data_IF_623419940482
#
_entry.id   IF_623419940482
#
_cell.length_a   1.000
_cell.length_b   1.000
_cell.length_c   1.000
_cell.angle_alpha   90.00
_cell.angle_beta   90.00
_cell.angle_gamma   90.00
#
_symmetry.space_group_name_H-M   'P 1'
#
loop_
_entity.id
_entity.type
_entity.pdbx_description
1 polymer ?
#
# COMPACT_ATOMS: atom_id res chain seq x y z
N UNK A 1 -1.31 -22.06 -69.85
CA UNK A 1 -0.48 -22.02 -68.36
C UNK A 1 -0.39 -20.68 -68.08
N UNK A 2 -0.82 -20.28 -66.83
CA UNK A 2 -0.23 -18.74 -66.07
C UNK A 2 -1.35 -19.03 -64.75
N UNK A 3 -0.64 -19.36 -63.95
CA UNK A 3 -1.72 -19.24 -62.25
C UNK A 3 -0.65 -17.88 -61.56
N UNK A 4 -1.82 -17.15 -61.73
CA UNK A 4 -1.74 -16.11 -60.62
C UNK A 4 -2.35 -16.38 -59.02
N UNK A 5 -0.96 -16.21 -58.51
CA UNK A 5 -1.13 -16.76 -56.86
C UNK A 5 -1.94 -15.72 -56.22
N UNK A 6 -3.16 -15.47 -55.67
CA UNK A 6 -3.72 -14.78 -54.60
C UNK A 6 -2.84 -15.07 -53.32
N UNK A 7 -2.23 -13.77 -52.79
CA UNK A 7 -1.55 -13.82 -51.54
C UNK A 7 -2.44 -13.52 -50.58
N UNK A 8 -2.77 -14.10 -49.67
CA UNK A 8 -3.68 -13.70 -48.62
C UNK A 8 -3.12 -13.26 -47.91
N UNK A 9 -3.00 -12.25 -47.22
CA UNK A 9 -2.18 -11.67 -46.13
C UNK A 9 -2.98 -11.99 -44.76
N UNK A 10 -2.64 -12.88 -44.03
CA UNK A 10 -3.29 -13.40 -42.57
C UNK A 10 -2.72 -12.33 -41.70
N UNK A 11 -3.60 -10.98 -41.67
CA UNK A 11 -3.32 -10.22 -40.19
C UNK A 11 -3.36 -10.83 -39.62
N UNK A 12 -2.89 -11.41 -38.55
CA UNK A 12 -3.00 -12.07 -36.94
C UNK A 12 -2.91 -10.96 -36.29
N UNK A 13 -3.92 -10.45 -35.72
CA UNK A 13 -4.42 -9.18 -34.73
C UNK A 13 -4.13 -10.09 -33.56
N UNK A 14 -3.21 -10.03 -33.16
CA UNK A 14 -2.64 -10.18 -31.53
C UNK A 14 -3.64 -9.10 -30.60
N UNK A 15 -4.83 -9.62 -30.77
CA UNK A 15 -5.76 -9.00 -29.48
C UNK A 15 -4.72 -8.98 -28.17
N UNK A 16 -4.07 -7.72 -28.20
CA UNK A 16 -3.39 -7.52 -26.27
C UNK A 16 -4.76 -6.71 -26.17
N UNK A 17 -5.59 -7.36 -25.65
CA UNK A 17 -6.42 -6.53 -23.89
C UNK A 17 -5.54 -6.09 -23.36
N UNK A 18 -5.25 -5.28 -23.87
CA UNK A 18 -4.79 -3.79 -22.52
C UNK A 18 -6.22 -4.01 -21.57
N UNK A 19 -6.35 -4.43 -20.30
CA UNK A 19 -6.86 -4.37 -19.34
C UNK A 19 -6.39 -2.79 -19.04
N UNK A 20 -7.79 -2.36 -18.99
CA UNK A 20 -7.82 -0.70 -18.39
C UNK A 20 -7.35 -1.11 -16.68
N UNK A 21 -5.96 -0.11 -16.25
CA UNK A 21 -5.81 -0.10 -14.62
C UNK A 21 -7.11 -0.09 -14.06
N UNK A 22 -7.16 -0.58 -12.96
CA UNK A 22 -8.79 -0.31 -12.01
C UNK A 22 -8.23 0.36 -10.87
N UNK A 23 -9.20 1.15 -10.35
CA UNK A 23 -8.96 2.36 -9.62
C UNK A 23 -8.00 2.81 -8.29
N UNK A 24 -7.70 1.57 -7.70
CA UNK A 24 -7.11 1.27 -6.35
C UNK A 24 -5.41 1.39 -6.72
N UNK A 25 -4.47 1.44 -5.72
CA UNK A 25 -3.67 1.49 -5.78
C UNK A 25 -2.36 0.85 -7.11
N UNK A 26 -1.49 0.96 -7.47
CA UNK A 26 -0.52 0.24 -8.58
C UNK A 26 0.35 -0.24 -7.95
N UNK A 27 0.79 -1.61 -8.50
CA UNK A 27 1.72 -2.42 -7.66
C UNK A 27 3.01 -1.76 -6.78
N UNK A 28 3.55 -2.20 -6.30
CA UNK A 28 4.86 -1.59 -5.47
C UNK A 28 5.79 -0.76 -6.30
N UNK A 29 6.54 0.15 -5.98
CA UNK A 29 7.25 1.01 -6.78
C UNK A 29 6.81 1.61 -7.56
N UNK A 30 5.77 1.44 -8.24
CA UNK A 30 4.66 2.83 -8.74
C UNK A 30 4.36 3.99 -8.15
N UNK A 31 4.15 4.75 -9.34
CA UNK A 31 3.70 6.19 -8.81
C UNK A 31 2.24 5.99 -8.61
N UNK A 32 1.97 6.74 -7.15
CA UNK A 32 0.66 6.60 -6.53
C UNK A 32 0.63 4.98 -5.53
N UNK A 33 1.65 4.04 -5.46
CA UNK A 33 1.59 2.67 -4.48
C UNK A 33 1.47 3.16 -3.23
N UNK A 34 0.69 2.23 -2.50
CA UNK A 34 0.34 2.60 -0.80
C UNK A 34 1.48 1.39 0.12
N UNK A 35 1.98 0.96 -0.85
CA UNK A 35 3.10 -0.69 -0.42
C UNK A 35 4.23 -0.02 0.54
N UNK A 36 4.17 -0.73 1.75
CA UNK A 36 5.16 0.15 2.70
C UNK A 36 6.46 -1.39 2.83
N UNK A 37 7.73 -0.80 2.34
CA UNK A 37 8.38 -1.52 2.26
C UNK A 37 9.03 -2.21 3.69
N UNK A 38 9.11 -3.07 4.36
CA UNK A 38 9.97 -3.55 5.48
C UNK A 38 10.63 -3.25 6.19
N UNK A 39 11.75 -2.27 5.51
CA UNK A 39 12.95 -1.86 6.21
C UNK A 39 12.18 -0.55 6.15
N UNK A 40 10.47 0.02 6.41
CA UNK A 40 10.43 1.87 6.13
C UNK A 40 10.46 2.10 7.78
N UNK A 41 11.03 3.18 7.54
CA UNK A 41 11.06 3.98 9.62
C UNK A 41 9.43 3.92 9.87
N UNK A 42 8.52 3.94 8.76
CA UNK A 42 6.67 3.81 9.47
C UNK A 42 7.06 2.73 10.56
N UNK A 43 7.18 1.85 10.33
CA UNK A 43 7.18 0.27 11.05
C UNK A 43 7.83 0.76 12.79
N UNK A 44 6.82 0.79 13.87
CA UNK A 44 7.41 0.91 14.77
C UNK A 44 7.71 -0.28 15.54
N UNK A 45 6.94 -1.47 14.98
CA UNK A 45 7.37 -3.18 15.90
C UNK A 45 6.49 -4.06 14.78
N UNK A 46 7.13 -5.41 15.09
CA UNK A 46 6.36 -6.51 14.43
C UNK A 46 5.82 -7.40 15.60
N UNK A 47 4.72 -8.13 14.99
CA UNK A 47 3.57 -8.93 15.89
C UNK A 47 4.59 -10.12 16.36
N UNK A 48 4.24 -10.57 17.97
CA UNK A 48 4.86 -11.24 18.70
C UNK A 48 3.98 -12.48 19.15
N UNK A 49 2.88 -12.69 18.43
CA UNK A 49 1.70 -13.68 19.27
C UNK A 49 0.78 -13.80 18.44
N UNK A 50 0.85 -14.86 17.39
CA UNK A 50 -0.30 -15.36 16.53
C UNK A 50 -0.63 -16.94 16.85
N UNK A 51 -1.91 -17.29 16.48
CA UNK A 51 -2.92 -18.23 16.64
C UNK A 51 -2.82 -18.45 15.50
N UNK A 52 -2.37 -19.91 14.90
CA UNK A 52 -2.92 -20.18 13.30
C UNK A 52 -3.95 -21.64 13.31
N UNK A 53 -4.84 -21.38 12.47
CA UNK A 53 -5.34 -22.12 12.16
C UNK A 53 -5.47 -22.87 10.46
N UNK A 54 -4.96 -23.64 10.51
CA UNK A 54 -4.80 -24.09 8.56
C UNK A 54 -6.21 -24.57 8.03
N UNK A 55 -5.77 -24.38 7.07
CA UNK A 55 -6.88 -24.34 5.88
C UNK A 55 -6.88 -25.47 5.31
N UNK A 56 -7.91 -25.95 4.43
CA UNK A 56 -7.32 -27.22 3.47
C UNK A 56 -6.42 -26.65 2.09
N UNK A 57 -6.40 -28.15 1.35
CA UNK A 57 -6.03 -27.90 0.44
C UNK A 57 -6.09 -27.50 -0.23
N UNK A 58 -7.34 -28.28 -0.16
CA UNK A 58 -8.47 -27.69 -1.37
C UNK A 58 -9.85 -27.81 -0.97
N UNK A 59 -10.77 -26.95 -0.63
CA UNK A 59 -12.31 -26.97 0.43
C UNK A 59 -13.23 -27.65 -0.68
N UNK A 60 -13.22 -28.18 -2.03
CA UNK A 60 -13.71 -28.98 -3.12
C UNK A 60 -13.61 -30.18 -2.40
N UNK A 61 -12.16 -30.57 -2.19
CA UNK A 61 -11.75 -31.78 -1.89
C UNK A 61 -11.03 -31.79 -0.16
N UNK A 62 -11.71 -31.87 0.69
CA UNK A 62 -11.35 -31.79 1.90
C UNK A 62 -10.61 -33.14 2.18
N UNK A 63 -10.82 -34.24 1.18
CA UNK A 63 -9.72 -35.34 1.62
C UNK A 63 -8.23 -35.14 1.14
N UNK A 64 -7.96 -34.46 0.73
CA UNK A 64 -6.32 -34.05 0.33
C UNK A 64 -5.47 -33.60 1.64
N UNK A 65 -6.71 -32.71 2.92
CA UNK A 65 -6.33 -32.55 4.16
C UNK A 65 -5.70 -30.94 4.38
N UNK A 66 -4.65 -30.80 4.80
CA UNK A 66 -4.79 -29.59 5.25
C UNK A 66 -3.15 -29.20 4.85
N UNK A 67 -3.13 -27.57 4.19
CA UNK A 67 -1.76 -27.34 4.11
C UNK A 67 -0.69 -27.67 5.15
N UNK A 68 0.78 -27.51 4.60
CA UNK A 68 1.61 -28.02 6.05
C UNK A 68 2.71 -27.03 5.86
N UNK A 69 2.68 -26.12 4.44
CA UNK A 69 4.56 -25.34 4.49
C UNK A 69 4.67 -24.37 5.77
N UNK A 70 5.57 -24.12 6.01
CA UNK A 70 5.88 -23.23 7.49
C UNK A 70 5.56 -23.65 9.00
N UNK A 71 6.04 -22.51 10.01
CA UNK A 71 5.15 -22.60 10.95
C UNK A 71 4.75 -21.37 11.66
N UNK A 72 4.07 -21.64 12.99
CA UNK A 72 3.71 -20.47 13.73
C UNK A 72 4.47 -19.16 13.95
N UNK A 73 6.20 -19.71 14.03
CA UNK A 73 7.20 -18.47 14.06
C UNK A 73 7.21 -17.85 12.93
N UNK A 74 7.28 -18.57 11.88
CA UNK A 74 7.40 -17.98 11.01
C UNK A 74 6.87 -16.53 10.22
N UNK A 75 5.65 -16.29 10.95
CA UNK A 75 4.56 -15.36 11.04
C UNK A 75 4.97 -14.62 11.63
N UNK A 76 6.18 -14.46 12.15
CA UNK A 76 6.13 -13.73 13.70
C UNK A 76 7.36 -12.90 13.32
N UNK A 77 7.49 -11.60 13.93
CA UNK A 77 9.17 -10.19 13.92
C UNK A 77 8.89 -10.03 12.34
N UNK A 78 10.23 -9.91 12.20
CA UNK A 78 10.34 -9.21 10.86
C UNK A 78 10.17 -9.55 9.21
N UNK A 79 9.71 -8.74 8.67
CA UNK A 79 9.42 -9.91 7.34
C UNK A 79 10.83 -10.06 6.71
N UNK A 80 10.95 -11.56 6.26
CA UNK A 80 11.75 -12.35 6.08
C UNK A 80 11.88 -13.04 4.97
N UNK A 81 10.47 -13.23 4.14
CA UNK A 81 10.27 -14.47 3.28
C UNK A 81 10.51 -15.56 3.80
N UNK A 82 10.37 -15.89 4.79
CA UNK A 82 9.22 -17.62 5.69
C UNK A 82 8.68 -16.97 6.15
N UNK A 83 7.67 -17.89 5.61
CA UNK A 83 6.28 -17.86 5.42
C UNK A 83 5.46 -19.46 6.26
N UNK A 84 4.03 -19.31 6.80
CA UNK A 84 3.57 -19.94 6.80
C UNK A 84 2.13 -19.88 5.53
N UNK A 85 1.60 -20.97 5.45
CA UNK A 85 0.73 -21.20 4.09
C UNK A 85 -0.73 -21.07 5.36
N UNK A 86 -1.73 -20.39 4.77
CA UNK A 86 -3.16 -20.82 5.66
C UNK A 86 -3.83 -21.75 4.89
N UNK A 87 -3.96 -21.77 3.60
CA UNK A 87 -4.86 -22.70 3.16
C UNK A 87 -6.22 -22.26 3.04
N UNK A 88 -6.86 -23.23 2.41
CA UNK A 88 -8.34 -22.91 1.57
C UNK A 88 -9.43 -22.74 3.34
N UNK A 89 -10.07 -20.80 3.52
CA UNK A 89 -10.69 -21.06 4.75
C UNK A 89 -9.55 -21.00 5.87
N UNK A 90 -7.98 -21.09 5.88
CA UNK A 90 -7.06 -21.01 6.92
C UNK A 90 -7.38 -19.16 7.70
N UNK A 91 -6.34 -19.71 8.72
CA UNK A 91 -6.38 -18.05 9.64
C UNK A 91 -5.59 -17.55 10.30
N UNK A 92 -4.90 -16.89 10.76
CA UNK A 92 -4.12 -16.29 11.84
C UNK A 92 -4.34 -15.26 12.55
N UNK A 93 -4.80 -15.66 13.86
CA UNK A 93 -5.32 -14.93 14.88
C UNK A 93 -3.92 -14.15 15.65
N UNK A 94 -3.57 -12.52 15.42
CA UNK A 94 -2.58 -11.94 16.02
C UNK A 94 -3.46 -11.54 17.36
N UNK A 95 -2.32 -11.25 18.32
CA UNK A 95 -2.88 -10.47 19.81
C UNK A 95 -1.57 -9.21 19.97
N UNK A 96 -2.03 -8.23 19.92
CA UNK A 96 -1.53 -7.07 20.18
C UNK A 96 -1.61 -6.69 21.10
N UNK A 97 -0.26 -6.18 21.84
CA UNK A 97 -0.25 -5.51 23.10
C UNK A 97 1.34 -4.46 22.57
N UNK A 98 1.22 -2.77 22.79
CA UNK A 98 -0.12 -2.27 23.62
C UNK A 98 -1.45 -2.65 22.18
N UNK A 99 -2.71 -2.25 22.62
CA UNK A 99 -3.58 -2.08 21.88
C UNK A 99 -3.91 -1.04 20.59
N UNK A 100 -3.99 -1.08 19.98
CA UNK A 100 -3.50 0.30 18.53
C UNK A 100 -5.09 0.69 18.73
N UNK A 101 -5.39 2.00 18.42
CA UNK A 101 -6.43 2.63 17.84
C UNK A 101 -6.23 3.46 16.89
N UNK A 102 -7.46 4.10 16.50
CA UNK A 102 -7.74 4.58 15.18
C UNK A 102 -6.66 5.70 15.26
N UNK A 103 -6.28 6.26 14.27
CA UNK A 103 -5.09 7.16 14.30
C UNK A 103 -4.86 8.03 12.81
N UNK A 104 -4.01 8.78 12.43
CA UNK A 104 -4.33 9.65 11.58
C UNK A 104 -3.43 8.52 10.22
N UNK A 105 -3.81 8.06 9.41
CA UNK A 105 -3.45 7.04 8.02
C UNK A 105 -3.30 5.72 8.61
N UNK A 106 -2.69 4.56 8.12
CA UNK A 106 -2.52 3.43 8.71
C UNK A 106 -1.98 2.84 9.89
N UNK A 107 -2.50 2.26 10.66
CA UNK A 107 -2.19 1.32 11.94
C UNK A 107 -1.41 0.21 11.52
N UNK A 108 -1.26 -0.76 10.44
CA UNK A 108 -0.57 -1.80 10.94
C UNK A 108 -0.51 -2.14 9.19
N UNK A 109 0.26 -2.87 9.14
CA UNK A 109 0.46 -3.53 7.11
C UNK A 109 0.58 -5.13 7.60
N UNK A 110 0.30 -6.10 6.72
CA UNK A 110 0.22 -7.02 6.23
C UNK A 110 1.52 -7.73 5.41
N UNK A 111 1.99 -8.72 5.21
CA UNK A 111 3.25 -8.80 4.74
C UNK A 111 2.73 -9.88 3.86
N UNK A 112 3.13 -10.40 2.72
CA UNK A 112 2.71 -11.74 1.81
C UNK A 112 4.26 -11.68 1.02
N UNK A 113 4.65 -13.07 0.71
CA UNK A 113 5.06 -13.73 0.22
C UNK A 113 5.73 -13.71 -1.86
N UNK A 114 4.93 -12.74 -1.97
CA UNK A 114 4.83 -13.20 -3.76
C UNK A 114 5.94 -12.74 -4.56
N UNK A 115 6.07 -13.55 -5.95
CA UNK A 115 7.08 -12.86 -6.64
C UNK A 115 6.93 -12.09 -7.29
N UNK A 116 5.99 -11.82 -7.28
CA UNK A 116 6.14 -10.99 -9.00
C UNK A 116 4.48 -9.70 -8.17
N UNK A 117 4.27 -8.64 -9.11
CA UNK A 117 3.90 -7.81 -8.54
C UNK A 117 2.04 -8.20 -9.50
N UNK A 118 2.06 -9.19 -9.89
CA UNK A 118 0.92 -9.98 -10.39
C UNK A 118 0.31 -11.10 -9.81
N UNK A 119 1.56 -12.62 -9.85
CA UNK A 119 1.51 -13.58 -8.84
C UNK A 119 1.49 -13.21 -7.48
N UNK A 120 -0.03 -12.87 -7.05
CA UNK A 120 -0.67 -12.60 -5.51
C UNK A 120 -2.25 -13.36 -5.41
N UNK A 121 -1.99 -13.84 -3.83
CA UNK A 121 -2.86 -14.56 -3.23
C UNK A 121 -2.97 -13.93 -2.01
N UNK A 122 -4.43 -13.25 -1.99
CA UNK A 122 -5.31 -12.70 -1.14
C UNK A 122 -5.86 -13.44 0.19
N UNK A 123 -5.63 -12.41 1.15
CA UNK A 123 -6.31 -12.51 2.53
C UNK A 123 -7.03 -11.29 3.03
N UNK A 124 -8.46 -11.59 3.45
CA UNK A 124 -9.07 -10.59 3.99
C UNK A 124 -8.30 -10.31 5.58
N UNK A 125 -8.71 -9.47 5.64
CA UNK A 125 -8.31 -8.95 7.08
C UNK A 125 -9.27 -7.84 7.96
N UNK A 126 -9.58 -8.81 9.25
CA UNK A 126 -10.70 -8.51 10.37
C UNK A 126 -10.10 -8.17 11.83
N UNK A 127 -10.72 -7.20 12.74
CA UNK A 127 -10.41 -6.78 13.93
C UNK A 127 -11.27 -7.01 14.86
N UNK A 128 -10.63 -6.63 16.31
CA UNK A 128 -11.47 -7.03 17.51
C UNK A 128 -10.94 -6.36 18.34
N UNK A 129 -11.80 -5.74 19.13
CA UNK A 129 -11.36 -5.25 20.85
C UNK A 129 -11.34 -6.90 21.77
N UNK A 130 -11.90 -7.18 21.36
CA UNK A 130 -12.18 -8.67 22.71
C UNK A 130 -12.29 -10.06 21.91
N UNK A 131 -11.31 -10.67 21.02
CA UNK A 131 -11.02 -11.88 19.94
C UNK A 131 -12.26 -12.58 19.78
N UNK A 132 -13.12 -12.31 20.43
CA UNK A 132 -14.66 -12.80 19.77
C UNK A 132 -15.49 -11.91 18.60
N UNK A 133 -15.46 -11.03 18.39
CA UNK A 133 -16.43 -10.32 17.78
C UNK A 133 -15.37 -9.26 16.96
N UNK A 134 -15.64 -9.76 15.51
CA UNK A 134 -14.61 -9.15 14.48
C UNK A 134 -15.31 -8.23 13.48
N UNK A 135 -14.85 -7.06 13.14
CA UNK A 135 -14.72 -6.15 12.18
C UNK A 135 -14.19 -6.29 10.88
N UNK A 136 -14.81 -6.85 9.76
CA UNK A 136 -14.01 -7.18 8.42
C UNK A 136 -13.58 -6.15 7.68
N UNK A 137 -12.89 -5.31 7.51
CA UNK A 137 -12.10 -4.46 6.20
C UNK A 137 -12.87 -4.46 5.09
N UNK A 138 -13.31 -3.45 4.77
CA UNK A 138 -14.19 -3.38 3.09
C UNK A 138 -13.59 -4.04 1.88
N UNK A 139 -12.95 -5.28 1.95
CA UNK A 139 -12.59 -5.77 0.20
C UNK A 139 -12.96 -5.62 -0.96
N UNK A 140 -12.15 -5.19 -1.79
CA UNK A 140 -13.15 -4.84 -3.54
C UNK A 140 -11.74 -5.75 -4.01
N UNK A 141 -12.65 -6.31 -4.58
CA UNK A 141 -12.15 -7.19 -6.23
C UNK A 141 -12.61 -6.84 -7.50
N UNK A 142 -11.88 -6.32 -8.33
CA UNK A 142 -12.98 -6.20 -9.88
C UNK A 142 -11.73 -7.21 -10.49
N UNK A 143 -11.20 -8.27 -9.90
CA UNK A 143 -10.75 -9.22 -11.15
C UNK A 143 -11.90 -10.21 -11.66
N UNK A 144 -11.23 -10.24 -13.18
CA UNK A 144 -12.74 -11.03 -13.81
C UNK A 144 -12.86 -12.54 -13.61
N UNK A 145 -13.98 -12.99 -13.39
CA UNK A 145 -14.73 -13.80 -12.87
C UNK A 145 -15.30 -14.77 -13.88
N UNK A 146 -15.61 -14.53 -15.15
CA UNK A 146 -15.45 -14.93 -16.46
C UNK A 146 -15.05 -16.35 -16.70
N UNK A 147 -13.41 -16.38 -16.06
CA UNK A 147 -12.55 -17.86 -16.00
C UNK A 147 -11.83 -17.74 -14.82
N UNK A 148 -11.48 -18.59 -14.20
CA UNK A 148 -11.42 -19.16 -13.17
C UNK A 148 -9.50 -18.65 -13.23
N UNK A 149 -9.13 -17.81 -12.22
CA UNK A 149 -7.48 -17.74 -12.34
C UNK A 149 -7.03 -19.00 -11.67
N UNK A 150 -6.00 -19.71 -12.34
CA UNK A 150 -5.75 -20.74 -11.81
C UNK A 150 -4.35 -20.48 -10.95
N UNK A 151 -3.90 -21.61 -10.22
CA UNK A 151 -2.65 -21.95 -9.19
C UNK A 151 -1.93 -20.74 -9.33
N UNK A 152 -1.19 -20.54 -10.52
CA UNK A 152 -0.08 -19.56 -11.03
C UNK A 152 -0.86 -18.18 -11.65
N UNK A 153 -1.85 -17.99 -11.77
CA UNK A 153 -2.12 -16.72 -12.20
C UNK A 153 -2.10 -15.70 -12.10
N UNK A 154 -2.09 -14.53 -12.85
CA UNK A 154 -1.89 -13.35 -12.42
C UNK A 154 -3.16 -12.85 -12.39
N UNK A 155 -2.90 -11.52 -11.29
CA UNK A 155 -3.80 -10.65 -10.80
C UNK A 155 -3.41 -9.64 -11.04
N UNK A 156 -4.82 -8.53 -11.59
CA UNK A 156 -4.20 -6.58 -11.51
C UNK A 156 -4.17 -6.38 -10.32
N UNK A 157 -3.29 -5.60 -9.48
CA UNK A 157 -3.22 -4.94 -8.37
C UNK A 157 -3.78 -3.90 -8.57
N UNK A 158 -4.06 -2.80 -9.73
CA UNK A 158 -5.28 -2.22 -9.49
C UNK A 158 -6.81 -2.02 -9.39
N UNK A 159 -6.94 -3.70 -9.29
CA UNK A 159 -8.27 -4.24 -9.27
C UNK A 159 -8.70 -4.66 -8.21
N UNK A 160 -7.49 -4.52 -7.20
CA UNK A 160 -7.68 -5.37 -5.77
C UNK A 160 -7.27 -3.77 -4.66
N UNK A 161 -8.21 -3.77 -3.24
CA UNK A 161 -8.23 -3.12 -2.35
C UNK A 161 -8.86 -3.77 -0.93
N UNK A 162 -7.94 -3.61 0.04
CA UNK A 162 -8.53 -4.01 0.93
C UNK A 162 -8.59 -5.66 1.26
N UNK A 163 -7.64 -6.20 0.68
CA UNK A 163 -7.10 -7.64 0.53
C UNK A 163 -5.61 -7.61 0.26
N UNK A 164 -5.02 -7.86 1.65
CA UNK A 164 -3.99 -8.71 2.03
C UNK A 164 -3.04 -9.40 1.28
N UNK A 165 -1.70 -9.33 0.63
CA UNK A 165 -0.65 -9.87 0.13
C UNK A 165 -1.22 -9.22 -1.56
N UNK A 166 -1.69 -7.83 -1.78
CA UNK A 166 -2.05 -7.73 -2.63
C UNK A 166 -0.41 -6.96 -3.36
N UNK A 167 0.61 -7.14 -2.89
CA UNK A 167 1.96 -6.95 -3.04
C UNK A 167 2.96 -7.53 -2.69
N UNK A 168 3.83 -7.50 -4.08
CA UNK A 168 5.01 -8.65 -3.93
C UNK A 168 5.81 -8.86 -2.29
N UNK A 169 6.63 -9.72 -2.45
CA UNK A 169 7.42 -10.05 -1.33
C UNK A 169 8.07 -8.68 -0.74
N UNK A 170 9.01 -8.50 0.52
CA UNK A 170 9.10 -7.47 1.28
C UNK A 170 8.40 -6.04 1.08
N UNK A 171 7.05 -6.11 0.76
CA UNK A 171 6.23 -5.48 0.76
C UNK A 171 4.85 -5.71 1.31
N UNK A 172 4.41 -4.60 2.37
CA UNK A 172 3.29 -5.01 3.04
C UNK A 172 2.11 -3.94 2.80
N UNK A 173 0.96 -4.59 2.41
CA UNK A 173 -0.45 -3.49 2.73
C UNK A 173 -0.86 -3.15 3.96
N UNK A 174 -0.72 -1.77 3.76
CA UNK A 174 -0.92 -0.89 4.91
C UNK A 174 -2.85 -1.32 5.07
N UNK A 175 -2.84 -0.89 6.26
CA UNK A 175 -4.46 -0.92 6.32
C UNK A 175 -4.87 0.57 7.73
N UNK A 176 -5.58 1.18 7.64
CA UNK A 176 -6.24 2.34 8.52
C UNK A 176 -7.45 2.17 8.80
N UNK A 177 -7.73 2.10 10.09
CA UNK A 177 -8.63 1.85 11.09
C UNK A 177 -9.83 2.72 11.02
N UNK A 178 -10.05 4.17 10.32
CA UNK A 178 -10.70 4.83 9.63
C UNK A 178 -11.76 4.53 8.88
N UNK A 179 -11.53 3.02 7.93
CA UNK A 179 -12.07 2.37 7.57
C UNK A 179 -13.16 1.62 8.12
N UNK A 180 -12.99 1.35 9.26
CA UNK A 180 -14.07 0.30 10.01
C UNK A 180 -14.80 1.44 11.04
N UNK A 181 -15.94 0.72 11.10
CA UNK A 181 -16.97 1.53 12.17
C UNK A 181 -16.77 1.26 13.89
N UNK A 182 -15.44 0.90 14.23
CA UNK A 182 -14.57 0.56 15.39
C UNK A 182 -14.98 1.38 16.12
N UNK A 183 -15.15 2.08 17.49
CA UNK A 183 -15.13 2.92 18.44
C UNK A 183 -13.88 2.44 19.51
N UNK A 184 -13.68 1.06 19.52
CA UNK A 184 -12.65 0.59 20.53
C UNK A 184 -11.66 0.46 20.23
N UNK A 185 -10.71 0.71 21.08
CA UNK A 185 -9.09 0.12 20.98
C UNK A 185 -8.80 -1.37 20.68
N UNK A 186 -8.37 -1.71 19.13
CA UNK A 186 -7.98 -2.88 18.87
C UNK A 186 -6.92 -3.66 19.48
N UNK A 187 -7.15 -5.12 19.72
CA UNK A 187 -6.47 -6.26 20.53
C UNK A 187 -5.74 -7.17 19.70
N UNK A 188 -6.77 -7.78 18.66
CA UNK A 188 -6.60 -8.85 17.78
C UNK A 188 -7.23 -8.03 16.42
N UNK A 189 -5.92 -8.94 15.66
CA UNK A 189 -6.05 -9.10 14.10
C UNK A 189 -6.53 -10.42 13.77
N UNK A 190 -7.10 -11.19 12.65
CA UNK A 190 -7.55 -11.91 12.00
C UNK A 190 -7.14 -11.90 10.63
N UNK A 191 -6.12 -12.81 10.19
CA UNK A 191 -6.45 -12.89 8.73
C UNK A 191 -6.69 -13.78 7.91
N UNK A 192 -7.51 -13.87 7.04
CA UNK A 192 -8.49 -14.69 7.08
C UNK A 192 -8.21 -15.46 5.23
N UNK A 193 -7.83 -16.54 4.74
CA UNK A 193 -7.54 -16.95 3.55
C UNK A 193 -8.89 -16.62 2.80
N UNK A 194 -8.39 -15.78 1.52
CA UNK A 194 -9.40 -15.80 0.05
C UNK A 194 -9.68 -17.53 -0.40
N UNK A 195 -10.38 -17.37 -0.30
CA UNK A 195 -11.00 -19.16 -1.51
C UNK A 195 -11.56 -18.80 -2.55
N UNK A 196 -10.11 -18.58 -3.97
CA UNK A 196 -10.29 -18.25 -4.84
C UNK A 196 -10.82 -18.38 -6.01
N UNK A 197 -12.03 -19.92 -5.55
CA UNK A 197 -12.76 -20.53 -6.15
C UNK A 197 -14.24 -19.36 -7.05
N UNK A 198 -14.38 -19.77 -8.15
CA UNK A 198 -15.78 -18.52 -9.01
C UNK A 198 -16.75 -20.00 -8.79
N UNK A 199 -16.23 -20.71 -8.44
CA UNK A 199 -17.94 -21.61 -8.02
C UNK A 199 -18.54 -21.25 -6.62
N UNK A 200 -19.73 -21.00 -7.09
CA UNK A 200 -20.53 -20.43 -5.88
C UNK A 200 -20.77 -21.07 -4.49
N UNK A 201 -20.60 -22.04 -4.63
CA UNK A 201 -20.63 -22.97 -3.01
C UNK A 201 -18.66 -22.55 -2.70
N UNK A 202 -18.17 -22.72 -3.07
CA UNK A 202 -16.97 -22.06 -2.34
C UNK A 202 -16.32 -20.74 -2.71
N UNK A 203 -16.75 -20.02 -3.48
CA UNK A 203 -16.25 -18.42 -3.93
C UNK A 203 -16.97 -17.85 -2.10
N UNK A 204 -15.61 -17.38 -2.44
CA UNK A 204 -15.36 -15.84 -1.18
C UNK A 204 -16.08 -14.70 -1.97
N UNK A 205 -16.73 -14.10 -1.08
CA UNK A 205 -17.11 -12.54 -1.44
C UNK A 205 -16.80 -11.20 -0.72
N UNK A 206 -16.26 -10.53 -1.73
CA UNK A 206 -16.40 -8.89 -1.38
C UNK A 206 -16.99 -8.27 -0.83
N UNK A 207 -17.06 -6.87 -0.20
CA UNK A 207 -17.71 -6.18 0.94
C UNK A 207 -18.89 -5.82 -0.28
N UNK A 208 -19.08 -6.02 -1.74
CA UNK A 208 -20.47 -5.19 -2.76
C UNK A 208 -20.81 -6.88 -3.24
N UNK A 209 -20.71 -7.90 -2.71
CA UNK A 209 -20.71 -9.67 -3.02
C UNK A 209 -20.03 -9.81 -3.85
N UNK A 210 -19.39 -9.38 -4.81
CA UNK A 210 -18.66 -9.93 -5.95
C UNK A 210 -17.87 -10.51 -5.27
N UNK A 211 -17.59 -11.90 -6.54
CA UNK A 211 -16.71 -13.47 -6.51
C UNK A 211 -15.41 -12.20 -6.24
N UNK A 212 -14.48 -13.45 -5.59
CA UNK A 212 -13.40 -12.47 -5.52
C UNK A 212 -12.08 -13.75 -6.40
N UNK A 213 -11.87 -13.59 -7.62
CA UNK A 213 -11.13 -14.95 -8.52
C UNK A 213 -9.52 -14.53 -7.91
N UNK A 214 -9.19 -15.00 -6.83
CA UNK A 214 -8.15 -15.10 -6.41
C UNK A 214 -7.62 -16.72 -7.18
N UNK A 215 -6.07 -17.20 -7.15
CA UNK A 215 -5.36 -18.63 -7.55
C UNK A 215 -6.07 -19.45 -7.05
N UNK A 216 -6.78 -20.58 -8.04
CA UNK A 216 -7.05 -21.49 -7.11
C UNK A 216 -7.56 -22.86 -8.59
N UNK A 217 -7.66 -23.59 -8.16
CA UNK A 217 -6.96 -24.55 -6.71
C UNK A 217 -5.40 -24.54 -6.37
N UNK A 218 -5.46 -24.51 -5.23
CA UNK A 218 -4.01 -24.72 -4.48
C UNK A 218 -3.66 -25.50 -3.58
N UNK A 219 -3.73 -27.00 -4.37
CA UNK A 219 -3.48 -28.12 -4.02
C UNK A 219 -2.24 -28.63 -3.39
N UNK A 220 -1.60 -27.56 -3.24
CA UNK A 220 -0.09 -27.80 -2.67
C UNK A 220 0.37 -27.58 -1.19
N UNK A 221 1.44 -28.09 -0.83
CA UNK A 221 1.82 -27.45 0.52
C UNK A 221 1.65 -25.90 1.26
N UNK A 222 2.08 -25.43 0.39
CA UNK A 222 2.60 -24.05 0.23
C UNK A 222 0.95 -23.38 -0.06
N UNK A 223 0.04 -23.75 -0.39
CA UNK A 223 -1.29 -23.48 -1.16
C UNK A 223 -2.48 -21.94 -0.17
N UNK A 224 -2.82 -21.08 -1.03
CA UNK A 224 -3.54 -20.44 -0.59
C UNK A 224 -2.49 -19.14 -0.09
N UNK A 225 -2.85 -17.90 1.07
CA UNK A 225 -2.27 -16.82 1.57
C UNK A 225 -1.05 -17.46 2.12
N UNK A 226 0.20 -17.28 2.02
CA UNK A 226 1.51 -17.21 2.41
C UNK A 226 1.94 -15.90 3.70
N UNK A 227 1.77 -16.11 4.64
CA UNK A 227 1.91 -15.33 5.40
C UNK A 227 3.40 -15.43 5.69
N UNK A 228 4.14 -13.68 5.69
CA UNK A 228 5.15 -13.43 6.07
C UNK A 228 5.05 -12.68 7.81
N UNK A 229 4.44 -11.65 7.63
CA UNK A 229 4.76 -10.89 9.10
C UNK A 229 3.05 -9.81 9.53
N UNK A 230 3.14 -9.22 10.28
CA UNK A 230 2.37 -8.18 10.55
C UNK A 230 3.26 -7.29 11.23
N UNK A 231 3.68 -6.10 10.53
CA UNK A 231 3.78 -4.73 11.12
C UNK A 231 2.64 -3.95 11.83
N UNK A 232 3.17 -3.66 13.32
CA UNK A 232 2.19 -2.25 13.82
C UNK A 232 2.94 -0.94 13.53
N UNK A 233 2.42 0.03 12.97
CA UNK A 233 2.76 1.34 12.38
C UNK A 233 2.86 2.18 13.57
N UNK A 234 4.10 3.59 13.42
CA UNK A 234 3.89 4.51 14.43
C UNK A 234 2.22 4.97 13.58
N UNK A 235 1.84 5.77 15.00
CA UNK A 235 0.71 6.88 14.66
C UNK A 235 1.21 7.36 13.47
N UNK A 236 0.58 7.38 12.33
CA UNK A 236 0.90 8.65 11.24
C UNK A 236 0.70 10.54 12.00
N UNK A 237 1.37 10.62 12.49
CA UNK A 237 1.66 12.21 12.31
C UNK A 237 2.27 12.85 10.63
N UNK A 238 2.33 12.10 9.95
CA UNK A 238 2.82 11.81 8.36
C UNK A 238 1.09 11.77 7.68
N UNK A 239 -0.10 11.45 8.56
CA UNK A 239 -1.47 11.71 7.72
C UNK A 239 -1.29 13.48 7.24
N UNK A 240 -0.44 14.10 6.47
CA UNK A 240 -0.79 14.86 5.31
C UNK A 240 -1.80 14.26 4.70
N UNK A 241 -2.63 14.67 5.60
CA UNK A 241 -4.03 15.04 4.40
C UNK A 241 -3.41 15.48 3.24
N UNK A 242 -4.03 15.05 2.00
CA UNK A 242 -4.47 15.91 1.34
C UNK A 242 -4.62 17.18 0.65
N UNK A 243 -4.20 17.96 2.07
CA UNK A 243 -4.32 19.50 2.07
C UNK A 243 -3.25 19.51 0.81
N UNK A 244 -4.12 19.90 -0.55
CA UNK A 244 -3.18 20.59 -1.88
C UNK A 244 -1.91 21.05 -1.59
N UNK A 245 -0.74 20.42 -1.62
CA UNK A 245 0.31 21.53 -1.62
C UNK A 245 0.21 22.83 -2.18
N UNK A 246 -0.56 23.17 -1.32
CA UNK A 246 -0.46 24.82 -1.34
C UNK A 246 1.12 25.06 -1.30
N UNK A 247 1.56 25.13 -2.16
CA UNK A 247 2.97 25.22 -2.80
C UNK A 247 3.61 26.29 -2.03
N UNK A 248 4.35 26.30 -1.04
CA UNK A 248 5.00 27.21 -0.33
C UNK A 248 6.18 27.51 -1.35
N UNK A 249 5.88 27.94 -2.42
CA UNK A 249 6.99 28.06 -3.28
C UNK A 249 7.37 29.31 -3.40
N UNK A 250 8.29 30.07 -2.77
CA UNK A 250 8.73 31.61 -3.18
C UNK A 250 8.26 32.08 -4.26
N UNK A 251 7.32 33.10 -4.50
CA UNK A 251 7.06 33.73 -5.59
C UNK A 251 6.93 35.30 -5.45
N UNK A 252 7.30 35.94 -6.55
CA UNK A 252 7.63 35.86 -8.03
C UNK A 252 8.78 35.18 -7.89
N UNK A 253 9.22 34.17 -8.55
CA UNK A 253 11.01 34.10 -8.66
C UNK A 253 11.27 33.48 -10.33
N UNK A 254 11.93 34.10 -10.61
CA UNK A 254 12.83 35.19 -10.37
C UNK A 254 12.17 36.42 -9.79
N UNK A 255 12.79 37.18 -8.53
CA UNK A 255 12.17 38.52 -8.07
C UNK A 255 12.98 39.55 -8.84
N UNK A 256 11.77 40.47 -7.92
CA UNK A 256 12.91 41.88 -8.51
C UNK A 256 13.03 42.90 -7.33
N UNK A 257 11.26 43.05 -6.99
CA UNK A 257 11.69 44.20 -5.47
C UNK A 257 11.60 43.38 -4.30
N UNK A 258 10.52 41.98 -4.13
CA UNK A 258 10.50 41.49 -2.92
C UNK A 258 9.97 39.97 -3.49
N UNK A 259 10.08 39.12 -2.53
CA UNK A 259 9.72 37.64 -2.93
C UNK A 259 8.75 37.38 -1.50
N UNK A 260 7.62 36.89 -1.98
CA UNK A 260 6.96 35.83 -0.60
C UNK A 260 7.01 34.60 -0.83
N UNK A 261 6.57 33.99 0.56
CA UNK A 261 6.32 32.53 0.92
C UNK A 261 4.95 32.49 1.57
N UNK A 262 4.01 31.88 0.84
CA UNK A 262 2.66 31.79 1.57
C UNK A 262 2.84 31.16 2.83
N UNK A 263 2.12 31.82 4.03
CA UNK A 263 2.05 30.99 5.52
C UNK A 263 3.20 31.30 6.37
N UNK A 264 4.53 31.69 5.91
CA UNK A 264 5.75 31.90 6.33
C UNK A 264 5.73 32.61 7.59
N UNK A 265 6.07 32.79 8.75
CA UNK A 265 6.38 33.30 10.04
C UNK A 265 7.62 33.94 9.74
N UNK A 266 8.47 33.53 9.28
CA UNK A 266 10.08 34.65 8.94
C UNK A 266 10.30 34.03 7.73
N UNK A 267 11.25 34.94 7.39
CA UNK A 267 12.43 34.39 5.84
C UNK A 267 13.60 34.86 6.58
N UNK A 268 14.46 34.23 6.00
CA UNK A 268 16.24 34.94 6.03
C UNK A 268 16.76 34.61 4.81
N UNK A 269 17.40 35.43 4.14
CA UNK A 269 18.15 35.07 3.21
C UNK A 269 19.81 35.47 3.35
N UNK A 270 20.12 34.85 2.49
CA UNK A 270 21.83 33.80 2.60
C UNK A 270 22.39 34.04 0.79
N UNK A 271 23.54 34.30 1.16
CA UNK A 271 23.93 34.36 -0.32
C UNK A 271 24.42 32.32 -0.62
N UNK A 272 25.05 32.01 -1.92
CA UNK A 272 25.69 30.87 -2.15
C UNK A 272 26.50 30.28 -1.31
N UNK A 273 27.26 30.88 -0.17
CA UNK A 273 28.16 31.27 0.23
C UNK A 273 27.41 30.62 1.81
N UNK A 274 26.12 31.02 2.23
CA UNK A 274 26.21 30.58 3.12
C UNK A 274 25.95 31.95 4.50
N UNK A 275 25.92 33.03 3.44
CA UNK A 275 26.32 33.99 4.32
C UNK A 275 24.74 34.83 4.25
N UNK A 276 24.60 35.03 5.90
CA UNK A 276 22.86 35.96 6.57
C UNK A 276 23.24 37.27 5.57
N UNK A 277 22.20 37.68 5.49
CA UNK A 277 21.74 38.96 4.34
C UNK A 277 21.01 39.70 5.01
N UNK A 278 19.67 39.40 5.11
CA UNK A 278 18.57 39.48 5.10
C UNK A 278 17.56 38.84 6.16
N UNK A 279 16.53 39.45 7.25
CA UNK A 279 15.56 38.69 7.54
C UNK A 279 13.95 39.91 7.46
N UNK A 280 13.21 38.63 8.01
CA UNK A 280 11.98 39.52 7.90
C UNK A 280 10.88 38.59 8.68
N UNK A 281 9.81 38.84 9.80
CA UNK A 281 9.13 38.26 10.27
C UNK A 281 7.72 38.26 9.56
N UNK A 282 7.51 38.00 8.65
CA UNK A 282 6.72 38.29 7.87
C UNK A 282 6.49 37.39 6.66
N UNK A 283 5.58 36.95 5.84
CA UNK A 283 5.50 36.43 5.23
C UNK A 283 6.24 36.73 3.62
N UNK A 284 6.63 38.07 3.48
CA UNK A 284 7.41 38.82 2.35
C UNK A 284 8.88 39.18 3.02
N UNK A 285 9.93 39.44 2.40
CA UNK A 285 10.90 40.30 2.11
C UNK A 285 11.18 41.08 0.84
N UNK A 286 11.86 42.27 1.13
CA UNK A 286 12.03 43.28 0.14
C UNK A 286 13.70 42.58 0.24
N UNK A 287 13.75 42.96 -1.64
CA UNK A 287 15.13 42.59 -2.20
C UNK A 287 15.67 43.86 -2.90
N UNK A 288 15.31 44.82 -2.87
CA UNK A 288 15.49 46.23 -3.25
C UNK A 288 17.10 46.50 -3.17
N UNK A 289 17.63 46.10 -2.50
CA UNK A 289 19.03 46.43 -2.18
C UNK A 289 20.36 45.15 -2.78
N UNK A 290 20.14 44.25 -2.81
CA UNK A 290 20.67 42.94 -3.82
C UNK A 290 21.07 43.06 -5.34
N UNK A 291 22.10 42.98 -5.93
CA UNK A 291 22.18 42.51 -7.37
C UNK A 291 21.48 41.31 -7.53
N UNK A 292 21.03 41.40 -9.22
CA UNK A 292 21.24 40.50 -9.70
C UNK A 292 21.96 39.01 -9.29
N UNK A 293 21.04 37.94 -9.21
CA UNK A 293 22.06 36.72 -8.74
C UNK A 293 21.43 35.78 -8.05
N UNK A 294 21.63 34.66 -7.73
CA UNK A 294 21.22 33.54 -6.81
C UNK A 294 21.60 33.62 -5.50
N UNK A 295 20.50 33.25 -4.51
CA UNK A 295 20.57 33.59 -3.49
C UNK A 295 19.52 32.12 -2.74
N UNK A 296 20.05 32.20 -1.67
CA UNK A 296 19.18 30.99 -0.02
C UNK A 296 18.51 31.91 0.27
N UNK A 297 17.09 30.88 0.02
CA UNK A 297 15.87 31.49 1.21
C UNK A 297 15.38 30.86 1.98
N UNK A 298 15.46 31.20 3.48
CA UNK A 298 15.40 29.77 4.60
C UNK A 298 13.66 30.30 4.84
N UNK A 299 12.43 29.56 4.98
CA UNK A 299 11.36 29.88 5.41
C UNK A 299 11.23 29.10 6.56
N UNK A 300 10.25 30.06 7.95
CA UNK A 300 9.56 29.37 9.00
C UNK A 300 8.71 29.14 8.55
N UNK A 301 7.79 27.83 8.81
CA UNK A 301 6.56 27.90 8.14
C UNK A 301 5.80 27.01 10.20
N UNK A 302 4.85 27.28 10.22
CA UNK A 302 4.43 26.98 11.89
C UNK A 302 5.17 26.63 12.76
N UNK A 303 4.75 25.46 13.73
CA UNK A 303 5.98 24.52 13.88
C UNK A 303 6.55 24.05 13.73
N UNK A 304 6.83 24.18 12.50
CA UNK A 304 7.56 22.95 11.76
C UNK A 304 9.15 23.28 11.28
N UNK A 305 9.98 22.48 11.29
CA UNK A 305 11.57 22.81 10.75
C UNK A 305 11.57 23.84 9.32
N UNK A 306 12.60 24.65 9.32
CA UNK A 306 12.90 25.66 8.66
C UNK A 306 13.15 24.81 7.15
N UNK A 307 12.58 25.27 6.03
CA UNK A 307 12.68 25.12 4.53
C UNK A 307 13.68 25.82 4.15
N UNK A 308 14.51 25.53 3.05
CA UNK A 308 15.05 26.52 2.13
C UNK A 308 15.15 25.97 0.49
N UNK A 309 15.08 27.62 0.33
CA UNK A 309 14.46 27.52 -1.31
C UNK A 309 15.69 28.30 -2.21
N UNK A 310 16.06 28.00 -3.54
CA UNK A 310 17.09 28.54 -4.66
C UNK A 310 15.99 29.69 -5.32
N UNK A 311 16.36 31.07 -4.81
CA UNK A 311 15.64 32.05 -5.51
C UNK A 311 17.07 32.91 -6.27
N UNK A 312 16.41 33.72 -7.34
CA UNK A 312 16.55 34.35 -8.56
C UNK A 312 16.37 35.84 -8.67
N UNK A 313 17.24 36.17 -8.30
CA UNK A 313 17.33 38.21 -8.47
C UNK A 313 17.25 38.55 -9.49
N UNK A 314 16.19 39.29 -10.61
CA UNK A 314 16.53 39.60 -11.75
C UNK A 314 15.66 41.06 -11.86
N UNK A 315 16.57 42.14 -11.89
CA UNK A 315 16.01 43.48 -11.99
C UNK A 315 16.14 43.50 -13.42
#
# INVERSE_FOLDING_TARGET
MRRLAFYIIFSIALGLQAQSPGPYAPAAGQPGSTAIHKDSSLIASWAQSVLIQRGYLDIANKSLGLVSHGDSADALGHANGQVISLGDSGMATYSISPAIVDGPGAEFAIFENSFSDVFLEFAFVEVSSDGQNFERFPAQSLLDTNLQTGAFGASDPTKVHNLAGKYRADFGLPFDLAEISLQDSIRYIRIVDVIGSIQGNWATRDAQGRIINDPYPTDFASGGFDLDALALLHPSSLALENQKLAQFVPYPNPAQDKIAVPSAISLKLYNLQGQFLKDANDEQIGLDEFPNGLYILEAQLGSHQAQSFHIQIQK
#
